data_IF_281285960051
#
_entry.id   IF_281285960051
#
_cell.length_a   1.000
_cell.length_b   1.000
_cell.length_c   1.000
_cell.angle_alpha   90.00
_cell.angle_beta   90.00
_cell.angle_gamma   90.00
#
_symmetry.space_group_name_H-M   'P 1'
#
loop_
_entity.id
_entity.type
_entity.pdbx_description
1 polymer ?
#
# COMPACT_ATOMS: atom_id res chain seq x y z
N UNK A 1 -13.69 -13.04 -27.47
CA UNK A 1 -12.88 -13.11 -26.15
C UNK A 1 -12.90 -11.85 -25.94
N UNK A 2 -13.43 -11.07 -25.18
CA UNK A 2 -13.69 -9.71 -24.90
C UNK A 2 -12.86 -9.00 -23.16
N UNK A 3 -11.83 -9.54 -22.82
CA UNK A 3 -11.03 -8.94 -21.50
C UNK A 3 -11.95 -7.85 -21.40
N UNK A 4 -12.56 -8.17 -20.22
CA UNK A 4 -13.34 -7.18 -19.47
C UNK A 4 -11.78 -6.20 -19.36
N UNK A 5 -12.00 -5.02 -19.04
CA UNK A 5 -11.01 -4.51 -18.37
C UNK A 5 -10.97 -4.02 -17.20
N UNK A 6 -11.18 -5.03 -16.77
CA UNK A 6 -11.32 -5.59 -15.07
C UNK A 6 -9.21 -5.62 -14.45
N UNK A 7 -8.99 -4.96 -13.89
CA UNK A 7 -7.30 -4.73 -13.50
C UNK A 7 -7.31 -6.21 -12.62
N UNK A 8 -6.04 -6.87 -13.21
CA UNK A 8 -5.95 -8.32 -13.07
C UNK A 8 -4.97 -8.00 -11.39
N UNK A 9 -4.97 -8.81 -10.38
CA UNK A 9 -3.64 -8.93 -9.52
C UNK A 9 -3.71 -11.02 -9.67
N UNK A 10 -2.46 -10.81 -9.88
CA UNK A 10 -2.23 -12.33 -10.03
C UNK A 10 -0.61 -12.43 -8.63
N UNK A 11 -1.25 -13.72 -8.16
CA UNK A 11 0.13 -14.27 -7.22
C UNK A 11 0.83 -15.39 -7.77
N UNK A 12 1.92 -14.80 -8.38
CA UNK A 12 3.53 -15.60 -8.82
C UNK A 12 4.47 -16.05 -7.95
N UNK A 13 5.09 -16.62 -8.04
CA UNK A 13 6.52 -17.01 -7.59
C UNK A 13 7.54 -15.68 -8.01
N UNK A 14 8.41 -15.75 -7.20
CA UNK A 14 10.01 -14.85 -7.58
C UNK A 14 10.75 -14.46 -8.89
N UNK A 15 10.37 -15.88 -8.53
CA UNK A 15 10.96 -16.28 -10.54
C UNK A 15 10.27 -15.84 -11.74
N UNK A 16 9.04 -15.44 -11.03
CA UNK A 16 8.30 -14.87 -12.73
C UNK A 16 8.92 -13.58 -13.11
N UNK A 17 9.39 -12.69 -12.23
CA UNK A 17 10.44 -11.31 -12.78
C UNK A 17 11.61 -11.51 -13.76
N UNK A 18 12.38 -12.89 -13.44
CA UNK A 18 13.09 -13.37 -13.89
C UNK A 18 13.12 -13.74 -15.21
N UNK A 19 11.47 -14.53 -15.30
CA UNK A 19 11.19 -15.30 -16.67
C UNK A 19 10.36 -13.91 -17.55
N UNK A 20 10.13 -13.26 -16.75
CA UNK A 20 9.60 -11.57 -17.54
C UNK A 20 10.55 -10.76 -18.06
N UNK A 21 11.80 -10.46 -17.74
CA UNK A 21 13.02 -9.82 -18.36
C UNK A 21 13.13 -10.75 -18.79
N UNK A 22 13.34 -12.43 -19.05
CA UNK A 22 14.45 -12.90 -19.71
C UNK A 22 13.74 -12.81 -21.22
N UNK A 23 12.44 -12.83 -21.11
CA UNK A 23 11.26 -13.11 -22.32
C UNK A 23 11.02 -11.40 -22.64
N UNK A 24 12.07 -10.34 -22.56
CA UNK A 24 12.00 -8.93 -23.10
C UNK A 24 10.57 -8.66 -23.06
N UNK A 25 9.69 -9.25 -22.36
CA UNK A 25 8.00 -9.01 -22.24
C UNK A 25 7.69 -7.62 -20.98
N UNK A 26 8.86 -7.62 -19.98
CA UNK A 26 8.37 -6.49 -19.31
C UNK A 26 10.01 -5.82 -18.90
N UNK A 27 9.99 -4.53 -18.35
CA UNK A 27 11.03 -3.81 -17.83
C UNK A 27 10.45 -2.89 -16.99
N UNK A 28 11.31 -3.35 -15.22
CA UNK A 28 11.07 -2.33 -14.54
C UNK A 28 10.96 -0.71 -14.59
N UNK A 29 10.10 -0.31 -14.57
CA UNK A 29 10.77 0.74 -14.24
C UNK A 29 11.23 1.65 -12.87
N UNK A 30 10.89 1.16 -11.89
CA UNK A 30 10.80 1.12 -10.76
C UNK A 30 11.22 0.12 -9.47
N UNK A 31 12.47 0.64 -8.41
CA UNK A 31 12.08 -0.35 -7.62
C UNK A 31 12.28 0.15 -6.17
N UNK A 32 11.31 -0.19 -5.59
CA UNK A 32 11.23 0.99 -3.84
C UNK A 32 11.56 -0.29 -2.76
N UNK A 33 12.32 0.21 -2.01
CA UNK A 33 12.38 -0.86 -0.74
C UNK A 33 12.14 0.27 0.27
N UNK A 34 11.26 -0.76 1.18
CA UNK A 34 10.59 -0.29 2.51
C UNK A 34 11.01 -0.60 3.98
N UNK A 35 11.93 -0.25 4.43
CA UNK A 35 12.45 0.09 5.67
C UNK A 35 11.63 0.59 7.33
N UNK A 36 10.86 -0.55 7.83
CA UNK A 36 10.11 0.06 8.95
C UNK A 36 10.65 -0.31 10.28
N UNK A 37 9.35 -0.09 11.20
CA UNK A 37 9.08 -0.71 12.37
C UNK A 37 7.35 -1.12 12.66
N UNK A 38 7.16 -2.10 13.33
CA UNK A 38 5.99 -2.55 13.98
C UNK A 38 5.71 -1.95 15.39
N UNK A 39 4.23 -1.58 15.24
CA UNK A 39 4.09 -1.07 16.63
C UNK A 39 2.47 -2.18 17.00
N UNK A 40 2.45 -1.94 17.99
CA UNK A 40 1.10 -2.79 18.45
C UNK A 40 0.30 -1.80 19.13
N UNK A 41 -1.18 -1.28 19.01
CA UNK A 41 -1.52 -0.63 19.46
C UNK A 41 -3.21 -0.98 20.31
N UNK A 42 -3.18 -1.66 21.23
CA UNK A 42 -4.00 -2.42 21.67
C UNK A 42 -4.79 -3.37 20.83
N UNK A 43 -5.57 -3.77 20.23
CA UNK A 43 -5.56 -4.61 18.79
C UNK A 43 -5.62 -4.09 17.25
N UNK A 44 -5.05 -2.28 17.52
CA UNK A 44 -4.07 -2.29 16.08
C UNK A 44 -2.92 -2.65 16.04
N UNK A 45 -2.93 -3.03 14.51
CA UNK A 45 -1.08 -3.65 14.33
C UNK A 45 -1.15 -2.34 13.32
N UNK A 46 0.43 -1.46 13.61
CA UNK A 46 0.70 -0.37 12.90
C UNK A 46 2.00 -0.11 12.26
N UNK A 47 2.25 -0.21 10.86
CA UNK A 47 3.56 -0.20 10.59
C UNK A 47 4.22 0.44 9.77
N UNK A 48 5.14 1.49 10.28
CA UNK A 48 5.72 2.61 9.49
C UNK A 48 7.11 2.49 8.90
N UNK A 49 6.84 2.85 7.79
CA UNK A 49 8.02 2.95 6.88
C UNK A 49 8.59 3.40 6.65
N UNK A 50 10.10 3.97 5.75
CA UNK A 50 10.83 4.96 5.03
C UNK A 50 10.74 4.37 4.05
N UNK A 51 10.79 4.85 2.88
CA UNK A 51 10.57 4.39 1.38
C UNK A 51 11.78 5.26 0.59
N UNK A 52 13.03 4.03 0.25
CA UNK A 52 13.64 4.56 -0.41
C UNK A 52 14.10 3.93 -2.16
N UNK A 53 14.12 4.10 -2.62
CA UNK A 53 14.93 3.74 -4.02
C UNK A 53 15.53 2.64 -4.37
N UNK A 54 15.57 1.60 -4.62
CA UNK A 54 17.11 0.93 -4.13
C UNK A 54 18.21 1.14 -5.03
N UNK A 55 18.21 2.19 -6.10
CA UNK A 55 19.11 2.73 -6.06
C UNK A 55 19.66 4.31 -6.17
N UNK A 56 19.40 4.64 -4.95
CA UNK A 56 19.33 5.89 -4.44
C UNK A 56 19.00 6.07 -2.64
N UNK A 57 20.06 6.54 -1.70
CA UNK A 57 19.66 6.85 -0.56
C UNK A 57 18.46 7.55 0.08
N UNK A 58 17.85 8.87 -1.50
CA UNK A 58 17.30 9.98 -1.10
C UNK A 58 16.16 9.08 -0.76
N UNK A 59 15.28 9.76 0.37
CA UNK A 59 13.86 9.31 1.33
C UNK A 59 13.00 9.71 0.05
N UNK A 60 12.13 8.44 -0.47
CA UNK A 60 10.75 9.62 -1.13
C UNK A 60 9.67 9.66 -0.28
N UNK A 61 9.58 8.95 1.15
CA UNK A 61 8.13 9.52 1.86
C UNK A 61 8.27 8.55 2.85
N UNK A 62 7.10 8.56 3.97
CA UNK A 62 6.85 7.27 4.57
C UNK A 62 5.76 6.81 4.21
N UNK A 63 5.56 5.43 4.51
CA UNK A 63 4.27 4.74 4.01
C UNK A 63 4.17 3.99 5.97
N UNK A 64 2.77 4.59 6.24
CA UNK A 64 1.99 3.85 7.57
C UNK A 64 0.88 2.81 7.22
N UNK A 65 1.18 1.43 7.30
CA UNK A 65 0.58 0.50 7.13
C UNK A 65 -0.42 0.40 9.22
N UNK A 66 -2.08 0.39 8.43
CA UNK A 66 -3.02 0.09 9.54
C UNK A 66 -3.77 -1.26 9.69
N UNK A 67 -3.63 -2.16 10.38
CA UNK A 67 -4.42 -3.80 10.20
C UNK A 67 -5.18 -3.56 11.22
N UNK A 68 -6.21 -4.14 11.38
CA UNK A 68 -7.11 -4.38 12.55
C UNK A 68 -7.74 -5.57 12.07
N UNK A 69 -6.31 -6.70 12.61
CA UNK A 69 -6.61 -8.58 12.55
C UNK A 69 -8.03 -8.94 13.20
N UNK A 70 -8.83 -8.10 13.68
CA UNK A 70 -9.82 -8.58 14.76
C UNK A 70 -10.83 -9.19 14.09
N UNK A 71 -11.24 -7.72 12.64
CA UNK A 71 -12.35 -8.04 11.33
C UNK A 71 -12.35 -8.47 10.29
N UNK A 72 -12.37 -9.39 9.89
CA UNK A 72 -12.05 -9.80 8.16
C UNK A 72 -12.67 -8.85 7.38
N UNK A 73 -14.08 -8.31 7.52
CA UNK A 73 -14.43 -7.65 6.64
C UNK A 73 -14.10 -6.09 6.13
N UNK A 74 -13.71 -5.41 4.82
CA UNK A 74 -13.16 -4.44 4.67
C UNK A 74 -14.45 -3.42 4.88
N UNK A 75 -15.40 -3.37 4.55
CA UNK A 75 -16.30 -2.12 5.06
C UNK A 75 -16.60 -2.19 6.57
N UNK A 76 -16.44 -2.78 7.22
CA UNK A 76 -16.34 -2.64 8.83
C UNK A 76 -15.13 -2.32 9.34
N UNK A 77 -14.41 -3.32 9.15
CA UNK A 77 -12.51 -2.69 9.67
C UNK A 77 -12.10 -0.90 9.00
N UNK A 78 -12.81 -0.69 7.82
CA UNK A 78 -12.49 0.69 7.50
C UNK A 78 -12.71 1.59 7.57
N UNK A 79 -14.06 1.52 8.45
CA UNK A 79 -14.45 2.51 9.26
C UNK A 79 -13.67 3.02 10.68
N UNK A 80 -13.52 1.42 11.16
CA UNK A 80 -12.94 1.53 12.16
C UNK A 80 -11.29 1.95 12.10
N UNK A 81 -10.20 2.03 11.47
CA UNK A 81 -9.38 1.91 10.66
C UNK A 81 -9.33 3.70 10.18
N UNK A 82 -9.89 3.93 9.22
CA UNK A 82 -10.88 5.34 8.90
C UNK A 82 -10.41 6.13 10.37
N UNK A 83 -11.58 6.23 11.19
CA UNK A 83 -11.54 7.04 12.61
C UNK A 83 -9.84 7.26 13.45
N UNK A 84 -9.67 5.60 13.47
CA UNK A 84 -7.89 5.64 13.92
C UNK A 84 -7.26 6.71 13.71
N UNK A 85 -7.35 6.50 12.12
CA UNK A 85 -6.19 7.65 11.10
C UNK A 85 -6.57 8.97 11.23
N UNK A 86 -8.28 9.43 11.53
CA UNK A 86 -7.77 10.60 11.77
C UNK A 86 -7.39 11.20 13.18
N UNK A 87 -7.49 10.19 14.43
CA UNK A 87 -7.03 10.66 15.73
C UNK A 87 -5.53 10.81 15.17
N UNK A 88 -5.09 9.75 14.79
CA UNK A 88 -3.59 9.99 14.31
C UNK A 88 -3.34 11.38 13.69
N UNK A 89 -3.99 11.24 12.82
CA UNK A 89 -3.73 12.79 11.92
C UNK A 89 -4.04 14.09 12.25
N UNK A 90 -4.72 14.29 13.23
CA UNK A 90 -5.15 15.27 14.22
C UNK A 90 -4.05 15.22 15.48
N UNK A 91 -3.48 14.29 16.08
CA UNK A 91 -2.40 13.76 16.96
C UNK A 91 -1.05 14.63 16.53
N UNK A 92 -0.92 13.98 14.96
CA UNK A 92 0.36 14.17 14.55
C UNK A 92 0.60 15.77 14.01
N UNK A 93 -0.58 16.24 13.65
CA UNK A 93 -0.81 17.53 13.18
C UNK A 93 -0.43 18.61 14.22
N UNK A 94 -0.73 18.62 15.25
CA UNK A 94 -0.24 19.25 16.78
C UNK A 94 1.03 19.05 16.82
N UNK A 95 1.47 18.18 16.38
CA UNK A 95 3.71 18.29 16.48
C UNK A 95 4.09 18.84 15.27
N UNK A 96 3.45 19.66 14.46
CA UNK A 96 4.21 20.45 13.25
C UNK A 96 5.08 19.95 12.44
N UNK A 97 4.71 18.49 11.88
CA UNK A 97 5.27 17.87 11.15
C UNK A 97 5.50 17.79 9.99
N UNK A 98 6.78 18.18 9.38
CA UNK A 98 7.03 18.67 7.60
C UNK A 98 6.05 16.85 6.99
N UNK A 99 5.30 17.51 6.07
CA UNK A 99 4.89 16.64 5.00
C UNK A 99 3.57 16.79 5.31
N UNK A 100 2.66 16.49 4.06
CA UNK A 100 1.13 16.04 3.94
C UNK A 100 0.90 14.33 4.56
N UNK A 101 -0.16 14.24 4.68
CA UNK A 101 -0.89 12.49 5.02
C UNK A 101 -1.57 12.70 4.13
N UNK A 102 -1.78 11.74 3.01
CA UNK A 102 -2.10 10.73 1.84
C UNK A 102 -2.71 9.89 2.07
N UNK A 103 -4.08 9.53 2.47
CA UNK A 103 -4.88 8.59 2.25
C UNK A 103 -5.73 8.11 1.08
N UNK A 104 -5.67 6.65 0.95
CA UNK A 104 -5.92 6.79 -0.66
C UNK A 104 -7.23 5.67 -0.62
N UNK A 105 -8.41 6.07 -0.68
CA UNK A 105 -9.56 5.26 -0.78
C UNK A 105 -9.76 4.58 -2.00
N UNK A 106 -9.29 3.41 -1.99
CA UNK A 106 -9.48 2.49 -2.96
C UNK A 106 -10.77 1.47 -2.95
N UNK A 107 -11.44 1.44 -4.32
CA UNK A 107 -12.50 0.77 -4.62
C UNK A 107 -11.94 -0.66 -5.07
N UNK A 108 -12.04 -1.70 -4.07
CA UNK A 108 -11.68 -3.01 -4.02
C UNK A 108 -12.59 -3.75 -5.01
N UNK A 109 -14.08 -3.53 -5.43
CA UNK A 109 -14.97 -3.91 -6.42
C UNK A 109 -14.69 -4.33 -7.79
N UNK A 110 -13.57 -2.88 -7.75
CA UNK A 110 -12.86 -2.31 -9.57
C UNK A 110 -11.74 -3.43 -9.52
N UNK A 111 -11.04 -4.04 -8.28
CA UNK A 111 -10.62 -5.20 -9.13
C UNK A 111 -10.72 -6.67 -8.52
N UNK A 112 -12.29 -7.16 -8.85
CA UNK A 112 -12.79 -8.20 -8.96
C UNK A 112 -12.90 -8.72 -6.82
N UNK A 113 -12.62 -7.83 -5.93
CA UNK A 113 -12.16 -8.10 -4.59
C UNK A 113 -13.23 -8.12 -3.88
N UNK A 114 -13.79 -9.32 -3.05
CA UNK A 114 -14.95 -9.35 -2.34
C UNK A 114 -14.86 -8.38 -0.76
N UNK A 115 -16.33 -8.56 -0.11
CA UNK A 115 -15.62 -7.83 1.04
C UNK A 115 -14.62 -8.24 2.38
N UNK A 116 -14.39 -9.94 2.24
CA UNK A 116 -13.94 -10.46 2.85
C UNK A 116 -12.27 -9.93 2.44
N UNK A 117 -11.98 -9.45 3.52
CA UNK A 117 -10.48 -8.76 3.23
C UNK A 117 -9.08 -9.96 3.16
N UNK A 118 -8.21 -9.68 1.89
CA UNK A 118 -7.41 -11.11 2.13
C UNK A 118 -6.02 -10.40 1.47
N UNK A 119 -4.98 -11.23 1.51
CA UNK A 119 -3.67 -10.26 1.41
C UNK A 119 -3.58 -9.74 -0.22
N UNK A 120 -4.53 -10.10 -1.11
CA UNK A 120 -4.72 -9.14 -2.42
C UNK A 120 -5.12 -8.14 -2.35
N UNK A 121 -6.06 -7.70 -1.12
CA UNK A 121 -6.42 -6.28 -0.63
C UNK A 121 -5.33 -5.26 -0.33
N UNK A 122 -4.36 -5.80 0.35
CA UNK A 122 -2.91 -5.18 0.83
C UNK A 122 -2.60 -5.55 -0.53
N UNK A 123 -2.31 -5.78 -1.31
CA UNK A 123 -1.31 -6.03 -2.07
C UNK A 123 -2.12 -4.54 -3.48
N UNK A 124 -2.87 -4.42 -3.32
CA UNK A 124 -3.72 -3.31 -4.51
C UNK A 124 -3.19 -2.11 -3.20
N UNK A 125 -3.54 -2.16 -2.20
CA UNK A 125 -3.26 -0.48 -1.51
C UNK A 125 -1.47 -0.49 -1.50
N UNK A 126 -0.76 -1.23 -1.18
CA UNK A 126 0.76 -1.09 -1.67
C UNK A 126 0.58 -0.61 -3.39
N UNK A 127 0.41 -1.44 -3.81
CA UNK A 127 0.41 -1.00 -6.15
C UNK A 127 -0.47 0.64 -5.89
N UNK A 128 -1.10 1.19 -5.34
CA UNK A 128 -1.59 2.73 -5.50
C UNK A 128 -0.38 3.04 -4.96
N UNK A 129 -0.58 3.23 -3.67
CA UNK A 129 0.36 4.02 -2.88
C UNK A 129 1.98 4.09 -3.63
N UNK A 130 2.54 3.04 -3.84
CA UNK A 130 3.99 2.73 -4.71
C UNK A 130 3.89 3.72 -5.87
N UNK A 131 2.43 3.69 -6.64
CA UNK A 131 2.40 4.61 -8.16
C UNK A 131 2.33 6.19 -7.65
N UNK A 132 1.73 6.24 -6.93
CA UNK A 132 1.23 7.81 -6.04
C UNK A 132 2.48 8.34 -5.98
N UNK A 133 3.64 7.59 -5.40
CA UNK A 133 5.26 7.40 -5.15
C UNK A 133 6.16 7.97 -6.25
N UNK A 134 5.88 7.34 -7.26
CA UNK A 134 6.08 7.18 -8.34
C UNK A 134 6.24 8.61 -9.21
N UNK A 135 5.05 9.12 -9.28
CA UNK A 135 4.26 10.26 -10.12
C UNK A 135 4.64 11.32 -9.52
N UNK A 136 5.15 11.58 -7.57
CA UNK A 136 5.39 12.53 -6.95
C UNK A 136 7.07 13.64 -6.96
N UNK A 137 7.56 12.76 -8.22
CA UNK A 137 9.16 13.05 -8.93
C UNK A 137 8.82 14.13 -10.05
N UNK A 138 8.60 15.41 -9.55
CA UNK A 138 8.81 16.45 -10.29
C UNK A 138 9.24 18.01 -9.43
#
# INVERSE_FOLDING_TARGET
MALSRQRLIVEAESSMQTIMENLQSYIIKLALNCEGFQYRLGDFRVRVGKVVPINSEKLRGIVIEMEYPTISSWKTSHLIISEFFDILKETLGKKSLPGHFVHDELNFSEFGLSDQYTSRHTVVQYASILAQMSTTTQ
#
